data_IF_274440980998
#
_entry.id   IF_274440980998
#
_cell.length_a   1.000
_cell.length_b   1.000
_cell.length_c   1.000
_cell.angle_alpha   90.00
_cell.angle_beta   90.00
_cell.angle_gamma   90.00
#
_symmetry.space_group_name_H-M   'P 1'
#
loop_
_entity.id
_entity.type
_entity.pdbx_description
1 polymer ?
#
# COMPACT_ATOMS: atom_id res chain seq x y z
N UNK A 1 -14.62 12.08 -16.34
CA UNK A 1 -15.41 10.68 -16.82
C UNK A 1 -14.91 9.97 -17.26
N UNK A 2 -15.36 9.25 -17.53
CA UNK A 2 -14.20 7.83 -18.26
C UNK A 2 -13.86 7.79 -19.38
N UNK A 3 -12.28 7.61 -19.52
CA UNK A 3 -12.05 7.87 -20.74
C UNK A 3 -11.49 9.34 -20.89
N UNK A 4 -11.92 10.41 -20.07
CA UNK A 4 -11.19 11.56 -20.21
C UNK A 4 -10.50 11.81 -19.49
N UNK A 5 -9.31 12.28 -19.86
CA UNK A 5 -7.82 12.37 -19.16
C UNK A 5 -7.29 14.14 -19.52
N UNK A 6 -7.90 14.86 -18.08
CA UNK A 6 -7.32 16.39 -18.83
C UNK A 6 -5.97 16.20 -17.62
N UNK A 7 -4.34 16.63 -17.94
CA UNK A 7 -3.35 17.05 -17.16
C UNK A 7 -3.00 18.41 -17.17
N UNK A 8 -3.58 19.03 -17.86
CA UNK A 8 -2.82 20.25 -18.53
C UNK A 8 -2.73 21.31 -17.45
N UNK A 9 -3.72 21.37 -16.30
CA UNK A 9 -3.27 21.88 -14.80
C UNK A 9 -2.13 21.53 -13.89
N UNK A 10 -1.81 20.03 -14.38
CA UNK A 10 -1.41 19.59 -13.65
C UNK A 10 0.11 19.81 -14.70
N UNK A 11 0.68 19.63 -15.82
CA UNK A 11 1.70 20.06 -16.52
C UNK A 11 2.21 21.40 -16.51
N UNK A 12 1.05 22.08 -16.24
CA UNK A 12 1.29 23.67 -15.63
C UNK A 12 1.74 24.17 -14.25
N UNK A 13 1.25 23.10 -12.92
CA UNK A 13 1.91 23.43 -11.73
C UNK A 13 3.50 22.95 -12.21
N UNK A 14 3.90 21.44 -12.35
CA UNK A 14 4.76 20.96 -12.33
C UNK A 14 5.83 21.65 -12.91
N UNK A 15 5.85 22.47 -14.52
CA UNK A 15 6.54 23.47 -15.54
C UNK A 15 7.02 24.55 -14.29
N UNK A 16 5.93 25.01 -12.89
CA UNK A 16 6.04 26.35 -12.88
C UNK A 16 6.23 25.79 -11.90
N UNK A 17 7.09 24.81 -11.07
CA UNK A 17 7.54 24.18 -9.76
C UNK A 17 9.31 23.72 -10.36
N UNK A 18 9.29 23.17 -11.36
CA UNK A 18 11.02 23.49 -12.01
C UNK A 18 11.38 24.57 -12.24
N UNK A 19 10.61 25.37 -12.72
CA UNK A 19 10.73 26.71 -13.10
C UNK A 19 11.84 27.55 -12.06
N UNK A 20 11.21 27.28 -10.97
CA UNK A 20 11.49 27.70 -9.56
C UNK A 20 12.72 26.57 -8.57
N UNK A 21 13.09 25.97 -9.60
CA UNK A 21 14.25 24.97 -9.08
C UNK A 21 13.63 23.88 -7.92
N UNK A 22 12.37 23.00 -7.94
CA UNK A 22 11.44 22.67 -7.35
C UNK A 22 11.17 21.67 -7.80
N UNK A 23 11.98 20.46 -7.63
CA UNK A 23 11.76 18.76 -8.45
C UNK A 23 10.52 18.40 -7.66
N UNK A 24 9.95 17.37 -8.75
CA UNK A 24 8.29 16.59 -8.64
C UNK A 24 9.12 14.93 -8.67
N UNK A 25 8.25 14.59 -7.20
CA UNK A 25 7.90 12.98 -7.16
C UNK A 25 6.42 12.82 -7.69
N UNK A 26 6.24 12.16 -8.90
CA UNK A 26 5.19 12.69 -9.31
C UNK A 26 4.20 11.04 -9.14
N UNK A 27 3.10 11.47 -7.96
CA UNK A 27 2.41 10.55 -7.39
C UNK A 27 1.31 9.80 -8.31
N UNK A 28 1.23 8.69 -8.99
CA UNK A 28 0.08 7.37 -9.17
C UNK A 28 -1.15 8.18 -8.40
N UNK A 29 -2.36 8.78 -8.99
CA UNK A 29 -3.66 9.07 -8.25
C UNK A 29 -4.77 7.70 -8.06
N UNK A 30 -4.14 6.52 -7.43
CA UNK A 30 -4.61 5.14 -7.55
C UNK A 30 -4.85 4.72 -6.07
N UNK A 31 -4.45 5.46 -5.18
CA UNK A 31 -4.60 5.36 -3.72
C UNK A 31 -6.67 5.78 -3.09
N UNK A 32 -7.70 6.01 -4.13
CA UNK A 32 -8.77 6.75 -4.41
C UNK A 32 -8.98 6.68 -5.91
N UNK A 33 -10.85 6.27 -5.71
CA UNK A 33 -11.32 6.54 -7.37
C UNK A 33 -12.34 7.08 -7.13
N UNK A 34 -12.58 7.70 -8.97
CA UNK A 34 -13.54 8.85 -9.00
C UNK A 34 -14.60 8.14 -8.73
N UNK A 35 -15.95 8.97 -8.14
CA UNK A 35 -17.08 8.45 -7.58
C UNK A 35 -17.87 7.34 -9.26
N UNK A 36 -17.81 8.10 -10.25
CA UNK A 36 -18.22 7.33 -11.66
C UNK A 36 -17.84 5.96 -11.64
N UNK A 37 -16.74 5.43 -11.22
CA UNK A 37 -16.41 4.17 -11.26
C UNK A 37 -16.99 2.91 -10.41
N UNK A 38 -17.25 3.46 -9.41
CA UNK A 38 -17.87 3.21 -8.04
C UNK A 38 -19.58 2.64 -8.22
N UNK A 39 -20.14 3.77 -9.39
CA UNK A 39 -21.47 3.39 -9.64
C UNK A 39 -21.29 2.96 -10.63
N UNK A 40 -20.69 2.95 -12.18
CA UNK A 40 -20.81 2.07 -13.08
C UNK A 40 -19.96 0.80 -12.95
N UNK A 41 -19.19 0.88 -12.05
CA UNK A 41 -18.51 -0.62 -11.83
C UNK A 41 -18.54 -1.03 -10.39
N UNK A 42 -19.54 -1.23 -9.51
CA UNK A 42 -20.01 -1.29 -7.91
C UNK A 42 -19.06 -2.41 -7.37
N UNK A 43 -18.43 -3.84 -8.31
CA UNK A 43 -17.69 -4.69 -8.15
C UNK A 43 -16.24 -4.11 -7.96
N UNK A 44 -15.67 -3.31 -8.04
CA UNK A 44 -14.07 -2.92 -8.13
C UNK A 44 -14.41 -1.60 -6.37
N UNK A 45 -15.72 -2.23 -5.35
CA UNK A 45 -15.36 -1.74 -3.64
C UNK A 45 -15.24 -3.04 -3.43
N UNK A 46 -14.18 -2.72 -2.36
CA UNK A 46 -14.04 -4.02 -1.20
C UNK A 46 -15.23 -4.56 -0.74
N UNK A 47 -14.75 -5.72 -0.48
CA UNK A 47 -15.80 -6.39 0.72
C UNK A 47 -14.88 -7.21 1.73
N UNK A 48 -16.00 -6.55 3.06
CA UNK A 48 -15.06 -6.85 4.54
C UNK A 48 -15.17 -8.29 4.55
N UNK A 49 -14.41 -8.41 5.90
CA UNK A 49 -14.61 -10.18 6.41
C UNK A 49 -15.75 -10.71 6.74
N UNK A 50 -16.66 -9.79 6.55
CA UNK A 50 -18.45 -10.36 6.71
C UNK A 50 -18.70 -10.43 5.72
N UNK A 51 -18.19 -10.58 4.17
CA UNK A 51 -18.31 -10.65 2.76
C UNK A 51 -19.73 -9.68 2.58
N UNK A 52 -19.53 -8.52 3.34
CA UNK A 52 -20.32 -7.10 2.86
C UNK A 52 -19.75 -6.45 1.93
N UNK A 53 -20.38 -5.62 0.95
CA UNK A 53 -19.80 -4.70 -0.17
C UNK A 53 -19.73 -3.58 0.81
N UNK A 54 -18.75 -2.56 0.90
CA UNK A 54 -18.50 -1.55 0.91
C UNK A 54 -19.10 -0.53 -0.23
N UNK A 55 -19.59 0.68 0.47
CA UNK A 55 -20.23 1.64 0.07
C UNK A 55 -19.15 2.82 -0.55
N UNK A 56 -19.44 3.42 -1.44
CA UNK A 56 -18.49 4.53 -2.14
C UNK A 56 -18.08 5.48 -0.70
N UNK A 57 -16.74 5.34 -0.71
CA UNK A 57 -16.22 6.60 0.04
C UNK A 57 -14.48 6.01 0.35
N UNK A 58 -14.21 7.05 1.25
CA UNK A 58 -12.98 6.80 1.71
C UNK A 58 -11.53 6.31 0.37
N UNK A 59 -10.42 6.19 0.87
CA UNK A 59 -9.21 6.04 0.28
C UNK A 59 -9.16 4.32 0.32
N UNK A 60 -8.62 3.76 -0.44
CA UNK A 60 -8.16 2.18 -0.44
C UNK A 60 -9.35 1.16 -0.49
N UNK A 61 -10.69 1.86 -1.00
CA UNK A 61 -11.69 0.94 -1.07
C UNK A 61 -11.55 0.55 -2.22
N UNK A 62 -10.82 -0.23 -2.38
CA UNK A 62 -10.88 -1.06 -3.84
C UNK A 62 -10.18 -2.49 -4.06
N UNK A 63 -10.86 -3.06 -4.81
CA UNK A 63 -10.10 -4.73 -4.97
C UNK A 63 -9.13 -4.62 -5.88
N UNK A 64 -7.55 -4.93 -5.55
CA UNK A 64 -6.43 -5.19 -6.42
C UNK A 64 -6.62 -5.93 -7.30
N UNK A 65 -7.72 -7.12 -7.08
CA UNK A 65 -7.85 -8.45 -7.96
C UNK A 65 -8.47 -8.18 -8.93
N UNK A 66 -9.50 -6.84 -8.68
CA UNK A 66 -10.50 -6.55 -10.00
C UNK A 66 -9.62 -6.51 -11.03
N UNK A 67 -9.96 -6.88 -12.56
CA UNK A 67 -9.68 -6.78 -13.38
C UNK A 67 -9.77 -5.37 -13.94
N UNK A 68 -11.46 -5.41 -13.89
CA UNK A 68 -11.95 -3.54 -14.04
C UNK A 68 -10.98 -2.57 -13.54
N UNK A 69 -10.56 -2.72 -11.98
CA UNK A 69 -9.95 -1.61 -11.35
C UNK A 69 -8.53 -1.71 -12.06
N UNK A 70 -7.83 -2.69 -12.24
CA UNK A 70 -6.49 -2.96 -12.98
C UNK A 70 -6.51 -2.08 -14.32
N UNK A 71 -7.85 -2.40 -15.31
CA UNK A 71 -7.78 -1.91 -16.21
C UNK A 71 -7.62 -0.34 -15.94
N UNK A 72 -8.37 0.51 -15.20
CA UNK A 72 -8.61 1.79 -15.46
C UNK A 72 -6.92 2.35 -14.84
N UNK A 73 -6.53 1.49 -13.78
CA UNK A 73 -5.43 2.23 -13.00
C UNK A 73 -3.96 2.17 -14.37
N UNK A 74 -4.40 1.36 -15.35
CA UNK A 74 -2.97 1.15 -16.29
C UNK A 74 -3.30 1.97 -17.07
N UNK A 75 -4.66 2.64 -17.65
CA UNK A 75 -4.94 3.68 -18.31
C UNK A 75 -4.39 5.03 -17.67
N UNK A 76 -4.69 4.95 -16.73
CA UNK A 76 -4.50 6.89 -16.40
C UNK A 76 -2.68 6.88 -15.60
N UNK A 77 -2.37 5.49 -15.31
CA UNK A 77 -0.74 5.91 -14.95
C UNK A 77 0.23 5.72 -16.41
N UNK A 78 -0.58 5.15 -17.23
CA UNK A 78 -0.33 5.28 -18.67
C UNK A 78 0.01 7.14 -19.61
N UNK A 79 -1.27 7.24 -19.24
CA UNK A 79 -1.48 9.08 -19.35
C UNK A 79 -0.67 10.13 -18.80
N UNK A 80 -0.28 9.19 -17.69
CA UNK A 80 0.60 10.43 -16.56
C UNK A 80 2.35 9.86 -17.16
N UNK A 81 2.74 8.97 -17.51
CA UNK A 81 3.80 8.64 -17.81
C UNK A 81 3.85 9.04 -19.40
N UNK A 82 3.04 8.96 -20.15
CA UNK A 82 2.77 9.83 -21.61
C UNK A 82 3.51 11.41 -21.55
N UNK A 83 2.58 11.74 -20.35
CA UNK A 83 2.74 13.44 -20.28
C UNK A 83 4.23 14.00 -19.41
N UNK A 84 4.32 12.98 -18.44
CA UNK A 84 5.56 13.28 -17.57
C UNK A 84 6.93 12.41 -17.64
N UNK A 85 7.09 11.61 -18.23
CA UNK A 85 8.55 10.89 -18.68
C UNK A 85 9.58 11.60 -19.18
N UNK A 86 9.33 12.39 -19.86
CA UNK A 86 10.79 13.31 -20.23
C UNK A 86 10.56 14.54 -19.83
N UNK A 87 9.68 15.14 -18.52
CA UNK A 87 9.86 16.19 -18.14
C UNK A 87 11.25 16.17 -17.28
N UNK A 88 11.96 17.13 -17.34
CA UNK A 88 12.55 17.24 -16.59
C UNK A 88 13.39 17.83 -14.83
N UNK A 89 12.29 18.33 -14.44
CA UNK A 89 11.81 18.18 -13.18
C UNK A 89 11.11 17.18 -12.06
N UNK A 90 10.52 15.99 -12.87
CA UNK A 90 10.29 14.67 -12.70
C UNK A 90 10.80 14.07 -12.17
N UNK A 91 11.06 13.61 -10.91
CA UNK A 91 13.05 13.11 -10.23
C UNK A 91 12.35 11.36 -9.84
N UNK A 92 11.33 11.34 -9.77
CA UNK A 92 11.06 10.12 -9.03
C UNK A 92 9.05 9.64 -9.34
N UNK A 93 8.68 8.50 -9.48
CA UNK A 93 7.16 7.87 -8.92
C UNK A 93 6.67 7.67 -7.84
N UNK A 94 5.90 8.11 -7.33
CA UNK A 94 5.61 7.57 -6.03
C UNK A 94 4.01 6.77 -6.62
N UNK A 95 4.25 5.44 -6.13
CA UNK A 95 2.84 4.58 -6.53
C UNK A 95 1.93 4.87 -5.94
N UNK A 96 0.80 5.15 -5.94
CA UNK A 96 -0.43 4.95 -5.14
C UNK A 96 0.03 5.62 -3.96
N UNK A 97 -0.69 5.55 -2.67
CA UNK A 97 -0.13 6.03 -1.09
C UNK A 97 -1.03 4.96 -0.19
N UNK A 98 0.32 4.69 0.50
CA UNK A 98 -0.16 3.77 1.91
C UNK A 98 -1.14 2.91 1.70
N UNK A 99 -0.25 1.60 0.68
CA UNK A 99 -1.08 0.38 -0.06
C UNK A 99 -1.84 0.23 1.38
N UNK A 100 -2.61 -1.15 1.47
CA UNK A 100 -3.38 -1.79 2.64
C UNK A 100 -4.55 -1.87 2.32
N UNK A 101 -4.61 -2.23 3.49
CA UNK A 101 -6.22 -3.41 3.63
C UNK A 101 -6.77 -4.59 2.94
N UNK A 102 -7.70 -5.17 3.30
CA UNK A 102 -8.16 -6.51 2.76
C UNK A 102 -9.23 -6.50 2.11
N UNK A 103 -9.47 -7.87 1.08
CA UNK A 103 -10.72 -7.44 0.10
C UNK A 103 -11.16 -8.97 -0.13
N UNK A 104 -12.55 -9.26 0.96
CA UNK A 104 -12.78 -10.45 1.08
C UNK A 104 -14.02 -11.19 -0.44
N UNK A 105 -13.76 -10.27 -1.65
CA UNK A 105 -14.92 -10.39 -2.72
C UNK A 105 -14.30 -11.86 -3.06
N UNK A 106 -15.62 -12.32 -4.05
CA UNK A 106 -15.55 -13.20 -4.93
C UNK A 106 -13.95 -13.75 -5.83
N UNK A 107 -13.50 -12.58 -6.20
CA UNK A 107 -12.08 -12.33 -7.10
C UNK A 107 -11.27 -12.68 -5.93
N UNK A 108 -11.26 -12.30 -5.13
CA UNK A 108 -9.95 -12.54 -3.85
C UNK A 108 -10.17 -13.88 -3.47
N UNK A 109 -11.04 -14.62 -3.02
CA UNK A 109 -11.54 -16.10 -2.81
C UNK A 109 -11.13 -16.78 -3.22
N UNK A 110 -11.43 -16.46 -4.80
CA UNK A 110 -10.49 -17.79 -5.56
C UNK A 110 -9.32 -17.06 -6.10
N UNK A 111 -8.44 -16.16 -5.62
CA UNK A 111 -7.03 -15.87 -6.31
C UNK A 111 -6.22 -16.39 -4.72
N UNK A 112 -7.04 -16.30 -3.94
CA UNK A 112 -7.02 -17.03 -2.40
C UNK A 112 -6.32 -18.83 -2.61
N UNK A 113 -7.82 -19.41 -3.03
CA UNK A 113 -7.37 -20.94 -3.42
C UNK A 113 -6.50 -21.01 -3.83
N UNK A 114 -6.29 -20.34 -5.46
CA UNK A 114 -5.19 -20.66 -6.21
C UNK A 114 -3.60 -20.27 -5.26
N UNK A 115 -3.59 -19.33 -4.77
CA UNK A 115 -2.60 -19.22 -4.09
C UNK A 115 -1.91 -20.46 -2.83
N UNK A 116 -3.21 -20.77 -1.95
CA UNK A 116 -2.99 -21.88 -1.44
C UNK A 116 -2.99 -22.99 -2.11
N UNK A 117 -3.06 -23.02 -3.31
CA UNK A 117 -3.09 -24.26 -4.22
C UNK A 117 -1.70 -24.36 -4.81
N UNK A 118 -1.22 -23.27 -4.77
CA UNK A 118 0.46 -23.24 -5.13
C UNK A 118 1.28 -23.60 -4.60
N UNK A 119 1.21 -22.75 -3.34
CA UNK A 119 2.22 -22.67 -1.89
C UNK A 119 2.03 -24.57 -1.19
N UNK A 120 0.91 -25.31 -1.04
CA UNK A 120 0.83 -26.17 -0.92
C UNK A 120 0.84 -27.89 -1.93
N UNK A 121 0.09 -28.04 -2.73
CA UNK A 121 0.52 -28.55 -3.85
C UNK A 121 -0.54 -29.34 -3.71
N UNK A 122 -0.98 -29.83 -2.51
CA UNK A 122 -1.68 -31.07 -2.04
C UNK A 122 -2.93 -30.60 -1.32
N UNK A 123 -4.39 -31.14 -0.99
CA UNK A 123 -5.09 -30.78 0.61
C UNK A 123 -4.54 -31.37 1.60
N UNK A 124 -3.84 -32.82 1.38
CA UNK A 124 -3.00 -33.50 2.66
C UNK A 124 -1.72 -32.28 3.12
N UNK A 125 -0.94 -31.75 2.75
CA UNK A 125 -0.08 -30.78 2.78
C UNK A 125 -0.66 -29.47 3.51
N UNK A 126 -1.77 -28.86 3.05
CA UNK A 126 -2.43 -28.07 3.52
C UNK A 126 -3.19 -28.35 5.07
N UNK A 127 -3.61 -29.42 5.51
CA UNK A 127 -4.69 -29.73 6.54
C UNK A 127 -3.70 -30.45 7.58
N UNK A 128 -2.40 -30.95 6.99
CA UNK A 128 -1.27 -30.60 7.69
C UNK A 128 -0.71 -29.73 8.35
N UNK A 129 -0.12 -28.93 7.45
CA UNK A 129 0.47 -27.40 7.85
C UNK A 129 -0.66 -26.32 8.39
N UNK A 130 -2.03 -26.49 8.63
CA UNK A 130 -2.70 -25.89 9.46
C UNK A 130 -3.37 -26.50 10.88
N UNK A 131 -3.17 -27.48 10.42
CA UNK A 131 -3.66 -28.77 11.67
C UNK A 131 -5.05 -28.74 11.93
N UNK A 132 -5.91 -28.65 10.32
CA UNK A 132 -7.18 -28.60 10.43
C UNK A 132 -8.33 -30.02 11.20
N UNK A 133 -7.28 -30.78 11.66
CA UNK A 133 -8.06 -31.72 12.19
C UNK A 133 -8.97 -31.38 13.57
N UNK A 134 -8.27 -30.11 14.14
CA UNK A 134 -8.99 -29.83 15.60
C UNK A 134 -10.37 -28.87 14.68
N UNK A 135 -11.65 -29.59 15.66
CA UNK A 135 -12.95 -29.04 15.75
C UNK A 135 -13.14 -29.12 14.22
N UNK A 136 -12.76 -30.89 13.84
CA UNK A 136 -13.03 -30.66 11.96
C UNK A 136 -13.26 -30.01 11.20
N UNK A 137 -11.51 -28.97 11.38
CA UNK A 137 -12.03 -28.30 9.85
C UNK A 137 -10.99 -28.95 8.66
N UNK A 138 -10.89 -30.01 8.71
CA UNK A 138 -10.30 -30.83 7.82
C UNK A 138 -10.85 -30.16 6.12
N UNK A 139 -10.44 -29.83 5.54
CA UNK A 139 -10.55 -29.45 3.94
C UNK A 139 -11.07 -31.01 3.57
N UNK A 140 -11.79 -30.95 2.15
CA UNK A 140 -12.03 -32.14 0.95
C UNK A 140 -11.63 -31.68 -0.37
N UNK A 141 -11.60 -30.64 -0.77
CA UNK A 141 -11.27 -29.59 -1.52
C UNK A 141 -10.44 -28.29 -1.22
N UNK A 142 -9.77 -27.73 -2.49
CA UNK A 142 -9.37 -26.42 -2.35
C UNK A 142 -10.78 -25.81 -2.09
N UNK A 143 -11.59 -25.99 -2.99
CA UNK A 143 -13.06 -24.66 -2.78
C UNK A 143 -13.56 -25.02 -1.94
N UNK A 144 -13.60 -25.60 -0.64
CA UNK A 144 -13.73 -25.11 0.69
C UNK A 144 -13.36 -24.39 1.47
N UNK A 145 -11.69 -23.73 0.77
CA UNK A 145 -10.87 -22.55 1.58
C UNK A 145 -11.62 -21.60 1.35
N UNK A 146 -11.62 -20.87 2.37
CA UNK A 146 -12.14 -19.22 2.08
C UNK A 146 -11.62 -18.46 3.07
N UNK A 147 -11.18 -17.10 2.64
CA UNK A 147 -10.52 -16.40 3.66
C UNK A 147 -11.13 -16.27 5.25
N UNK A 148 -10.42 -15.69 5.83
CA UNK A 148 -11.32 -15.88 7.57
C UNK A 148 -12.17 -15.40 7.69
N UNK A 149 -12.88 -14.88 8.66
CA UNK A 149 -13.77 -14.26 8.85
C UNK A 149 -14.53 -14.77 10.64
N UNK A 150 -14.65 -13.44 10.96
CA UNK A 150 -15.43 -13.50 12.58
C UNK A 150 -16.67 -13.91 12.53
N UNK A 151 -17.63 -14.55 11.61
CA UNK A 151 -18.96 -14.95 11.28
C UNK A 151 -18.52 -16.53 11.13
N UNK A 152 -17.17 -17.01 10.64
CA UNK A 152 -16.84 -18.29 10.10
C UNK A 152 -15.77 -18.68 11.00
N UNK A 153 -14.73 -19.54 9.90
CA UNK A 153 -13.56 -19.68 10.55
C UNK A 153 -12.51 -18.52 10.79
N UNK A 154 -12.22 -18.30 12.49
CA UNK A 154 -11.66 -16.99 12.57
C UNK A 154 -10.28 -17.37 13.81
N UNK A 155 -10.65 -18.91 14.14
CA UNK A 155 -9.53 -19.83 14.91
C UNK A 155 -8.44 -20.04 14.32
N UNK A 156 -8.30 -20.66 13.33
CA UNK A 156 -7.37 -21.52 12.55
C UNK A 156 -6.38 -20.60 12.27
N UNK A 157 -5.07 -20.38 12.97
CA UNK A 157 -3.89 -19.76 12.67
C UNK A 157 -3.22 -19.85 11.47
N UNK A 158 -3.01 -21.23 11.11
CA UNK A 158 -2.74 -21.25 9.27
C UNK A 158 -3.30 -20.63 8.89
N UNK A 159 -4.33 -20.66 8.65
CA UNK A 159 -5.27 -19.96 7.34
C UNK A 159 -5.20 -18.64 7.99
N UNK A 160 -5.35 -17.76 9.05
CA UNK A 160 -5.09 -16.62 9.02
C UNK A 160 -3.62 -15.77 8.86
N UNK A 161 -2.36 -16.59 9.42
CA UNK A 161 -0.96 -16.08 8.71
C UNK A 161 -1.01 -15.96 7.32
N UNK A 162 -1.70 -17.50 6.67
CA UNK A 162 -1.68 -17.34 5.09
C UNK A 162 -2.44 -16.21 4.11
N UNK A 163 -3.71 -16.06 4.84
CA UNK A 163 -4.41 -14.86 4.50
C UNK A 163 -3.35 -13.93 4.23
N UNK A 164 -2.77 -13.11 5.61
CA UNK A 164 -1.81 -12.10 5.35
C UNK A 164 -0.76 -12.01 4.76
N UNK A 165 -0.07 -13.15 3.97
CA UNK A 165 0.58 -13.51 3.31
C UNK A 165 0.31 -13.35 1.98
N UNK A 166 -0.99 -13.77 1.41
CA UNK A 166 -1.73 -13.44 0.25
C UNK A 166 -2.07 -12.43 0.49
N UNK A 167 -2.60 -11.40 0.84
CA UNK A 167 -2.87 -10.31 1.20
C UNK A 167 -1.16 -9.76 0.56
N UNK A 168 -0.19 -9.41 1.15
CA UNK A 168 1.18 -9.13 1.09
C UNK A 168 1.24 -9.35 -0.50
N UNK A 169 1.35 -10.34 -0.92
CA UNK A 169 1.77 -10.77 -2.11
C UNK A 169 1.23 -10.33 -3.46
N UNK A 170 -0.21 -10.11 -3.15
CA UNK A 170 -1.59 -9.35 -3.89
C UNK A 170 -0.88 -8.37 -4.18
N UNK A 171 -0.87 -7.41 -2.88
CA UNK A 171 -0.72 -5.91 -2.87
C UNK A 171 0.28 -5.98 -3.58
N UNK A 172 1.77 -6.66 -3.34
CA UNK A 172 2.92 -6.25 -4.11
C UNK A 172 2.78 -6.53 -5.81
N UNK A 173 2.29 -7.62 -6.15
CA UNK A 173 1.69 -7.96 -7.41
C UNK A 173 0.94 -6.81 -8.14
N UNK A 174 -0.22 -6.40 -7.51
CA UNK A 174 -0.67 -4.97 -7.62
C UNK A 174 0.49 -3.63 -7.57
N UNK A 175 1.28 -3.45 -7.05
CA UNK A 175 2.08 -2.29 -7.45
C UNK A 175 3.46 -2.93 -8.20
N UNK A 176 3.79 -4.12 -8.54
CA UNK A 176 4.01 -4.55 -9.74
C UNK A 176 3.88 -3.78 -11.47
N UNK A 177 2.13 -4.11 -11.14
CA UNK A 177 1.14 -3.61 -12.50
C UNK A 177 1.30 -2.46 -12.67
N UNK A 178 1.23 -1.54 -11.60
CA UNK A 178 1.00 -0.09 -11.79
C UNK A 178 2.48 0.50 -12.30
N UNK A 179 3.73 -0.25 -11.54
CA UNK A 179 4.86 0.27 -12.64
C UNK A 179 5.16 0.12 -13.56
N UNK A 180 4.75 -0.98 -14.11
CA UNK A 180 4.54 -1.90 -15.15
C UNK A 180 4.09 -1.07 -16.30
N UNK A 181 2.76 -0.35 -16.05
CA UNK A 181 2.26 0.77 -16.69
C UNK A 181 2.82 1.92 -17.05
N UNK A 182 3.79 2.55 -16.21
CA UNK A 182 4.82 3.73 -16.16
C UNK A 182 5.80 3.27 -17.43
N UNK A 183 6.50 1.86 -16.89
CA UNK A 183 7.60 1.34 -18.02
C UNK A 183 6.83 1.44 -19.23
N UNK A 184 6.11 0.53 -19.51
CA UNK A 184 5.69 0.27 -20.82
C UNK A 184 5.34 1.64 -21.55
N UNK A 185 4.79 2.76 -20.70
CA UNK A 185 4.88 3.84 -21.43
C UNK A 185 6.05 4.90 -21.71
N UNK A 186 7.08 4.08 -20.77
CA UNK A 186 8.50 4.87 -21.33
C UNK A 186 9.14 5.69 -20.45
N UNK A 187 8.56 5.65 -19.19
CA UNK A 187 9.27 6.42 -18.08
C UNK A 187 10.32 5.25 -17.11
N UNK A 188 11.35 6.27 -16.87
CA UNK A 188 12.55 5.64 -16.82
C UNK A 188 12.62 5.83 -15.12
N UNK A 189 12.52 7.51 -14.44
CA UNK A 189 12.65 7.55 -13.11
C UNK A 189 12.30 6.56 -12.16
N UNK A 190 13.22 6.46 -11.12
CA UNK A 190 12.72 5.44 -10.04
C UNK A 190 11.67 5.58 -9.12
N UNK A 191 10.85 4.34 -8.96
CA UNK A 191 9.80 4.18 -8.29
C UNK A 191 9.84 3.63 -6.71
N UNK A 192 8.81 4.39 -6.23
CA UNK A 192 8.42 4.64 -4.40
C UNK A 192 7.48 4.22 -4.01
N UNK A 193 7.08 3.29 -3.33
CA UNK A 193 5.94 3.29 -2.43
C UNK A 193 6.04 3.86 -0.88
N UNK A 194 4.88 4.81 -0.39
CA UNK A 194 5.19 4.91 0.86
C UNK A 194 4.88 3.97 1.87
N UNK A 195 5.27 3.27 2.72
CA UNK A 195 5.34 2.68 3.68
C UNK A 195 4.97 3.13 5.05
N UNK A 196 4.14 2.35 6.12
CA UNK A 196 3.58 2.21 6.91
C UNK A 196 4.19 1.80 7.97
N UNK A 197 4.94 2.25 8.98
CA UNK A 197 5.40 1.21 9.91
C UNK A 197 5.11 0.10 11.25
N UNK A 198 4.14 0.45 11.48
CA UNK A 198 3.72 -0.30 12.05
C UNK A 198 1.96 -0.82 11.61
N UNK A 199 2.12 -0.77 10.42
CA UNK A 199 0.94 -1.56 9.90
C UNK A 199 1.26 -2.97 9.54
N UNK A 200 0.70 -3.84 10.66
CA UNK A 200 0.34 -4.86 10.77
C UNK A 200 -0.17 -5.60 9.34
N UNK A 201 -0.50 -5.26 8.08
CA UNK A 201 -1.59 -5.65 7.04
C UNK A 201 -0.37 -5.93 5.88
N UNK A 202 0.90 -5.34 5.85
CA UNK A 202 1.41 -6.11 5.14
C UNK A 202 3.03 -6.40 5.69
N UNK A 203 3.92 -7.44 4.75
CA UNK A 203 5.64 -7.48 4.72
C UNK A 203 6.35 -6.51 4.42
N UNK A 204 6.67 -5.49 4.52
CA UNK A 204 7.56 -4.75 3.46
C UNK A 204 8.46 -5.40 2.93
N UNK A 205 9.11 -6.45 3.61
CA UNK A 205 10.27 -6.67 2.96
C UNK A 205 10.25 -7.77 1.53
N UNK A 206 8.65 -7.98 1.14
CA UNK A 206 8.23 -8.14 -0.33
C UNK A 206 8.62 -7.22 -1.20
N UNK A 207 8.80 -5.95 -0.31
CA UNK A 207 8.65 -5.00 -1.54
C UNK A 207 9.63 -3.95 -2.06
N UNK A 208 10.56 -5.13 -1.59
CA UNK A 208 12.45 -4.57 -1.48
C UNK A 208 13.30 -4.27 -2.74
N UNK A 209 12.30 -5.98 -3.56
CA UNK A 209 12.90 -6.08 -5.17
C UNK A 209 12.03 -5.43 -6.13
N UNK A 210 10.83 -4.42 -5.55
CA UNK A 210 10.01 -4.06 -6.34
C UNK A 210 10.25 -2.15 -6.16
N UNK A 211 10.38 -1.83 -5.64
CA UNK A 211 10.68 -0.32 -5.51
C UNK A 211 12.06 -0.34 -5.95
N UNK A 212 12.47 1.26 -6.38
CA UNK A 212 14.03 1.51 -6.35
C UNK A 212 14.68 1.73 -5.33
N UNK A 213 13.62 2.29 -4.73
CA UNK A 213 14.20 2.83 -3.08
C UNK A 213 12.93 2.68 -2.06
N UNK A 214 13.23 2.85 -0.87
CA UNK A 214 12.47 2.53 0.29
C UNK A 214 11.87 4.05 0.37
N UNK A 215 10.83 4.15 0.93
CA UNK A 215 10.32 5.67 1.45
C UNK A 215 8.51 5.18 2.36
N UNK A 216 8.77 6.38 3.17
CA UNK A 216 7.82 5.63 4.19
C UNK A 216 7.40 6.80 5.23
N UNK A 217 6.42 6.96 5.98
CA UNK A 217 5.86 7.95 7.11
C UNK A 217 5.70 7.74 8.38
N UNK A 218 6.77 9.03 8.83
CA UNK A 218 6.08 8.70 10.09
C UNK A 218 5.88 10.39 10.82
N UNK A 219 5.17 10.10 11.85
CA UNK A 219 4.42 10.84 12.47
C UNK A 219 4.52 10.92 14.20
N UNK A 220 5.52 10.82 14.54
CA UNK A 220 6.32 10.85 16.16
C UNK A 220 4.82 11.57 16.83
N UNK A 221 4.08 11.41 17.81
CA UNK A 221 3.39 11.43 19.01
C UNK A 221 4.15 12.04 20.37
N UNK A 222 5.11 13.09 20.54
CA UNK A 222 5.44 13.51 21.38
C UNK A 222 4.88 13.55 22.79
N UNK A 223 3.58 13.94 22.79
CA UNK A 223 3.31 14.39 24.04
C UNK A 223 2.21 12.85 24.40
N UNK A 224 2.45 11.94 23.76
CA UNK A 224 1.70 10.33 24.68
C UNK A 224 2.77 10.15 25.59
N UNK A 225 3.71 9.84 25.04
CA UNK A 225 4.72 9.05 25.87
C UNK A 225 6.13 9.92 26.48
N UNK A 226 7.06 9.25 26.92
CA UNK A 226 8.09 10.09 27.53
C UNK A 226 8.65 10.23 25.96
N UNK A 227 9.43 11.86 26.17
CA UNK A 227 9.98 12.12 24.91
C UNK A 227 11.43 11.25 24.60
N UNK A 228 12.17 10.34 25.56
CA UNK A 228 12.79 9.49 25.30
C UNK A 228 12.38 8.09 24.69
N UNK A 229 11.31 7.57 25.34
CA UNK A 229 10.71 6.68 24.65
C UNK A 229 10.00 6.70 22.81
N UNK A 230 9.70 7.77 22.75
CA UNK A 230 9.01 8.12 21.19
C UNK A 230 10.63 8.07 20.29
N UNK A 231 11.30 8.70 21.01
CA UNK A 231 12.98 9.13 20.40
C UNK A 231 13.48 7.54 19.84
N UNK A 232 13.14 6.66 20.98
CA UNK A 232 13.93 5.28 20.36
C UNK A 232 13.06 4.59 20.04
N UNK A 233 11.60 4.63 19.64
CA UNK A 233 10.69 3.73 19.27
C UNK A 233 10.80 4.25 17.86
N UNK A 234 10.78 6.15 17.26
CA UNK A 234 11.17 6.33 16.05
C UNK A 234 12.41 5.76 15.61
N UNK A 235 13.87 5.85 16.43
CA UNK A 235 14.90 5.50 15.96
C UNK A 235 14.80 4.03 15.19
N UNK A 236 14.05 2.74 16.04
CA UNK A 236 13.89 1.61 15.89
C UNK A 236 13.14 1.35 14.40
N UNK A 237 12.26 2.34 14.21
CA UNK A 237 11.40 2.59 12.90
C UNK A 237 11.86 2.81 11.80
N UNK A 238 13.11 3.48 12.13
CA UNK A 238 14.16 4.15 11.16
C UNK A 238 14.83 3.36 10.31
N UNK A 239 15.39 2.42 11.52
CA UNK A 239 16.50 1.30 11.53
C UNK A 239 15.84 0.28 10.38
N UNK A 240 14.46 -0.53 10.58
CA UNK A 240 13.68 -1.09 10.04
C UNK A 240 13.40 -0.63 8.80
N UNK A 241 13.14 0.59 8.42
CA UNK A 241 13.02 1.36 7.07
C UNK A 241 14.14 0.73 6.55
N UNK A 242 15.11 1.54 6.80
CA UNK A 242 16.56 1.46 6.40
C UNK A 242 17.36 -0.43 5.81
N UNK A 243 17.08 -1.05 6.91
CA UNK A 243 17.29 -2.30 6.92
C UNK A 243 16.33 -3.50 5.72
N UNK A 244 15.73 -2.89 5.32
CA UNK A 244 14.87 -3.53 4.03
C UNK A 244 15.55 -3.74 2.88
N UNK A 245 16.47 -2.54 2.37
CA UNK A 245 17.34 -2.30 1.15
C UNK A 245 18.54 -2.25 1.51
N UNK A 246 18.77 -1.91 2.94
CA UNK A 246 20.22 -1.84 3.07
C UNK A 246 20.87 -0.28 2.92
N UNK A 247 19.76 0.56 2.52
CA UNK A 247 20.56 1.82 1.96
C UNK A 247 19.60 3.23 2.57
N UNK A 248 20.14 4.25 2.16
CA UNK A 248 19.05 5.19 2.84
C UNK A 248 17.94 4.98 2.26
N UNK A 249 16.83 5.75 3.07
CA UNK A 249 15.20 5.69 2.80
C UNK A 249 14.77 7.42 2.80
N UNK A 250 13.59 7.74 2.19
CA UNK A 250 13.29 8.80 1.91
C UNK A 250 12.05 8.64 3.06
N UNK A 251 12.09 9.89 3.70
CA UNK A 251 10.84 10.29 5.21
C UNK A 251 9.68 10.77 3.86
N UNK A 252 8.85 10.40 3.21
CA UNK A 252 7.91 10.57 1.95
C UNK A 252 6.90 11.93 2.96
N UNK A 253 6.22 11.75 4.71
CA UNK A 253 5.24 11.83 4.77
C UNK A 253 5.67 12.24 6.68
N UNK A 254 5.69 13.48 7.22
CA UNK A 254 5.54 13.83 8.73
C UNK A 254 4.92 15.23 8.64
N UNK A 255 5.03 15.42 9.99
CA UNK A 255 4.43 16.68 10.23
C UNK A 255 5.51 17.35 11.35
N UNK A 256 5.32 18.51 10.83
CA UNK A 256 6.28 19.69 11.74
C UNK A 256 5.95 20.25 12.73
N UNK A 257 3.80 20.12 13.10
CA UNK A 257 3.43 20.11 14.05
C UNK A 257 2.20 19.28 14.53
N UNK A 258 1.62 19.75 14.29
CA UNK A 258 -0.22 18.97 14.38
C UNK A 258 -0.50 17.97 13.13
N UNK A 259 -0.98 16.92 13.19
CA UNK A 259 -2.07 16.36 12.44
C UNK A 259 -3.33 16.60 12.64
N UNK A 260 -4.04 16.21 11.85
CA UNK A 260 -5.56 16.60 11.81
C UNK A 260 -6.48 15.49 11.96
N UNK A 261 -5.92 13.91 12.04
CA UNK A 261 -6.18 12.69 12.43
C UNK A 261 -6.28 12.82 14.21
N UNK A 262 -5.40 13.34 14.80
CA UNK A 262 -5.30 12.95 16.17
C UNK A 262 -6.39 14.20 16.85
N UNK A 263 -6.97 13.16 17.73
CA UNK A 263 -8.07 13.22 19.01
C UNK A 263 -7.74 14.99 19.31
N UNK A 264 -6.11 14.79 19.69
CA UNK A 264 -5.68 15.88 20.62
C UNK A 264 -4.52 16.29 19.68
N UNK A 265 -3.89 17.41 19.64
CA UNK A 265 -2.67 17.69 18.81
C UNK A 265 -1.83 18.78 19.52
N UNK A 266 -0.68 18.15 19.79
CA UNK A 266 0.13 19.12 20.58
C UNK A 266 1.06 19.97 19.99
N UNK A 267 1.68 21.30 19.51
CA UNK A 267 2.63 21.82 19.28
C UNK A 267 3.93 21.03 19.82
N UNK A 268 4.79 20.97 18.81
CA UNK A 268 5.88 20.18 19.24
C UNK A 268 7.31 21.69 20.39
N UNK A 269 7.78 21.26 21.40
CA UNK A 269 8.52 21.99 21.73
C UNK A 269 9.26 22.80 21.04
N UNK A 270 9.88 24.13 21.20
CA UNK A 270 10.97 24.66 20.59
C UNK A 270 12.35 23.36 20.49
N UNK A 271 12.85 23.39 19.28
CA UNK A 271 14.09 22.25 18.91
C UNK A 271 13.18 21.02 18.65
N UNK A 272 12.56 20.69 19.16
CA UNK A 272 11.84 19.18 19.13
C UNK A 272 11.38 18.84 17.46
N UNK A 273 11.27 19.42 16.76
CA UNK A 273 11.10 19.32 14.91
C UNK A 273 12.77 19.08 14.91
N UNK A 274 13.67 19.90 14.74
CA UNK A 274 15.07 19.83 14.56
C UNK A 274 15.30 18.68 15.22
N UNK A 275 15.37 18.16 16.30
CA UNK A 275 16.06 16.97 16.73
C UNK A 275 15.34 15.97 16.18
N UNK A 276 14.11 15.60 16.17
CA UNK A 276 13.32 14.33 15.19
C UNK A 276 13.86 14.70 13.71
N UNK A 277 14.10 15.69 13.21
CA UNK A 277 14.35 15.61 11.71
C UNK A 277 16.11 15.21 11.30
N UNK A 278 17.13 15.78 12.54
CA UNK A 278 18.22 15.38 12.54
C UNK A 278 18.18 13.52 12.85
N UNK A 279 17.59 13.15 13.32
CA UNK A 279 17.20 12.29 13.80
C UNK A 279 17.08 10.99 12.52
N UNK A 280 16.14 11.54 11.45
CA UNK A 280 15.28 11.14 10.65
C UNK A 280 16.77 10.64 9.53
N UNK A 281 17.65 11.55 9.61
CA UNK A 281 18.93 12.17 8.83
C UNK A 281 20.08 11.28 8.96
N UNK A 282 20.14 10.95 10.38
CA UNK A 282 21.37 9.90 11.30
C UNK A 282 21.04 8.83 10.94
N UNK A 283 19.56 8.04 10.90
CA UNK A 283 19.21 6.95 10.34
C UNK A 283 18.95 6.52 9.21
N UNK A 284 19.09 7.53 8.18
CA UNK A 284 19.12 7.31 6.65
C UNK A 284 18.22 8.38 5.79
#
# INVERSE_FOLDING_TARGET
EEGVFDLEWLKKMVDRLYENGISVMMATPTAARPRWMAQKYPEVLRMDAMRQRNLYGERHNHCYTSPVYREKTRKINTKLAEAFRDHPGVIAWHISNELGGECHCPLCQEAFRNWVKQKYGSLQALNHAWNTAFWSHTYQSFDQVESPSPKGDASLHGLNLDWKRFVTDQTADFVKWEISALRDAGAKQPTTINMMYDFKGLDYHKFADIVDFVSWDNYPTWHKEAEAVTAADTAMQHDIMRSIQKKPFYLMESCPSATNWQPVSKLKKPGMLHAASMQAVAHG
#
